data_IF_146419753325
#
_entry.id   IF_146419753325
#
_cell.length_a   1.000
_cell.length_b   1.000
_cell.length_c   1.000
_cell.angle_alpha   90.00
_cell.angle_beta   90.00
_cell.angle_gamma   90.00
#
_symmetry.space_group_name_H-M   'P 1'
#
loop_
_entity.id
_entity.type
_entity.pdbx_description
1 polymer ?
#
# COMPACT_ATOMS: atom_id res chain seq x y z
N UNK A 1 -8.53 4.80 -31.28
CA UNK A 1 -10.08 4.75 -31.28
C UNK A 1 -10.84 5.25 -32.27
N UNK A 2 -11.78 4.09 -32.64
CA UNK A 2 -12.86 4.35 -33.51
C UNK A 2 -14.00 4.89 -32.86
N UNK A 3 -14.78 5.59 -33.69
CA UNK A 3 -16.17 6.17 -33.42
C UNK A 3 -17.10 5.06 -33.33
N UNK A 4 -17.15 3.86 -33.76
CA UNK A 4 -17.92 3.14 -33.85
C UNK A 4 -17.97 2.42 -32.35
N UNK A 5 -16.72 1.97 -31.67
CA UNK A 5 -16.04 1.52 -30.24
C UNK A 5 -16.96 2.41 -29.31
N UNK A 6 -16.92 3.97 -29.26
CA UNK A 6 -17.03 5.08 -28.22
C UNK A 6 -18.96 4.85 -28.27
N UNK A 7 -19.64 4.40 -29.53
CA UNK A 7 -21.00 4.45 -29.37
C UNK A 7 -21.19 3.40 -28.73
N UNK A 8 -20.42 2.46 -28.89
CA UNK A 8 -20.84 0.89 -27.89
C UNK A 8 -20.36 1.44 -26.51
N UNK A 9 -19.31 1.81 -26.33
CA UNK A 9 -19.18 1.82 -24.69
C UNK A 9 -20.46 3.07 -23.78
N UNK A 10 -20.65 3.86 -24.09
CA UNK A 10 -22.05 5.17 -24.31
C UNK A 10 -23.17 4.10 -24.16
N UNK A 11 -23.67 3.28 -24.97
CA UNK A 11 -24.26 2.49 -24.73
C UNK A 11 -24.39 1.19 -23.46
N UNK A 12 -23.38 0.75 -23.16
CA UNK A 12 -23.20 -0.15 -22.60
C UNK A 12 -23.33 0.83 -20.87
N UNK A 13 -22.59 2.07 -21.18
CA UNK A 13 -22.51 2.92 -19.83
C UNK A 13 -23.72 2.92 -18.95
N UNK A 14 -24.66 3.52 -19.83
CA UNK A 14 -26.08 3.80 -19.72
C UNK A 14 -26.67 3.06 -19.25
N UNK A 15 -26.79 2.04 -19.37
CA UNK A 15 -27.49 0.36 -18.90
C UNK A 15 -27.14 0.06 -17.35
N UNK A 16 -25.85 0.13 -17.05
CA UNK A 16 -25.30 0.43 -15.62
C UNK A 16 -25.42 1.09 -14.85
N UNK A 17 -26.02 2.95 -15.43
CA UNK A 17 -25.98 3.79 -15.26
C UNK A 17 -26.03 3.94 -13.57
N UNK A 18 -27.49 3.91 -13.68
CA UNK A 18 -28.06 3.65 -12.09
C UNK A 18 -27.67 2.98 -10.91
N UNK A 19 -26.76 1.85 -11.39
CA UNK A 19 -25.67 1.15 -11.06
C UNK A 19 -24.58 1.91 -9.97
N UNK A 20 -24.06 2.29 -11.27
CA UNK A 20 -22.74 2.94 -11.02
C UNK A 20 -22.83 4.33 -10.09
N UNK A 21 -24.09 5.07 -10.32
CA UNK A 21 -24.60 6.32 -9.19
C UNK A 21 -24.72 5.90 -7.74
N UNK A 22 -24.93 4.44 -7.51
CA UNK A 22 -25.16 4.01 -5.84
C UNK A 22 -23.35 3.55 -5.57
N UNK A 23 -23.02 3.46 -6.52
CA UNK A 23 -21.28 3.30 -5.43
C UNK A 23 -20.65 4.39 -5.31
N UNK A 24 -21.50 5.93 -5.31
CA UNK A 24 -20.96 6.70 -4.93
C UNK A 24 -21.55 7.46 -3.14
N UNK A 25 -20.97 8.14 -2.53
CA UNK A 25 -21.49 8.31 -0.97
C UNK A 25 -23.04 9.17 -0.93
N UNK A 26 -22.12 9.87 -2.57
CA UNK A 26 -22.59 11.47 -2.48
C UNK A 26 -23.55 11.56 -3.66
N UNK A 27 -24.97 12.43 -3.85
CA UNK A 27 -25.61 12.19 -5.37
C UNK A 27 -24.42 13.38 -6.26
N UNK A 28 -24.81 12.55 -7.63
CA UNK A 28 -23.85 13.17 -8.21
C UNK A 28 -24.67 14.09 -9.08
N UNK A 29 -24.61 15.28 -9.09
CA UNK A 29 -25.55 16.14 -9.90
C UNK A 29 -24.87 16.57 -11.17
N UNK A 30 -25.26 15.48 -11.76
CA UNK A 30 -24.46 15.43 -13.46
C UNK A 30 -25.95 14.92 -14.37
N UNK A 31 -26.31 15.53 -15.06
CA UNK A 31 -27.15 14.70 -16.29
C UNK A 31 -26.70 13.73 -16.69
N UNK A 32 -27.59 12.62 -17.05
CA UNK A 32 -27.08 11.13 -17.61
C UNK A 32 -25.89 11.00 -18.45
N UNK A 33 -26.44 12.19 -19.95
CA UNK A 33 -25.52 11.97 -20.55
C UNK A 33 -24.04 12.53 -20.24
N UNK A 34 -23.95 13.49 -19.63
CA UNK A 34 -22.80 13.87 -19.39
C UNK A 34 -22.23 13.12 -18.01
N UNK A 35 -22.83 12.57 -17.30
CA UNK A 35 -22.30 11.15 -16.00
C UNK A 35 -21.78 9.75 -17.00
N UNK A 36 -22.60 9.53 -18.16
CA UNK A 36 -21.76 8.35 -18.81
C UNK A 36 -20.62 9.26 -19.98
N UNK A 37 -20.81 10.17 -20.26
CA UNK A 37 -19.77 10.57 -21.11
C UNK A 37 -18.26 10.61 -20.23
N UNK A 38 -18.64 11.01 -19.03
CA UNK A 38 -17.27 11.35 -17.89
C UNK A 38 -17.20 9.95 -17.55
N UNK A 39 -17.86 8.88 -17.47
CA UNK A 39 -17.67 7.27 -17.26
C UNK A 39 -16.53 6.24 -18.12
N UNK A 40 -17.57 7.10 -19.29
CA UNK A 40 -16.70 6.25 -20.49
C UNK A 40 -15.17 6.94 -20.62
N UNK A 41 -15.00 8.14 -21.28
CA UNK A 41 -13.87 8.90 -20.84
C UNK A 41 -13.06 8.51 -20.25
N UNK A 42 -13.00 8.46 -18.80
CA UNK A 42 -11.87 8.09 -17.39
C UNK A 42 -11.74 7.08 -17.31
N UNK A 43 -12.89 5.74 -17.78
CA UNK A 43 -12.71 4.47 -18.31
C UNK A 43 -11.85 3.90 -19.03
N UNK A 44 -12.32 4.22 -20.23
CA UNK A 44 -11.20 4.28 -21.20
C UNK A 44 -9.81 4.88 -21.65
N UNK A 45 -9.95 6.12 -20.91
CA UNK A 45 -8.34 6.14 -20.37
C UNK A 45 -7.34 5.26 -19.54
N UNK A 46 -8.21 5.18 -18.48
CA UNK A 46 -7.79 3.96 -17.42
C UNK A 46 -7.18 2.61 -18.11
N UNK A 47 -8.26 2.00 -19.10
CA UNK A 47 -7.87 0.55 -19.84
C UNK A 47 -6.75 1.12 -20.91
N UNK A 48 -6.81 2.20 -21.44
CA UNK A 48 -5.62 2.03 -22.90
C UNK A 48 -3.97 2.46 -21.68
N UNK A 49 -3.96 3.12 -20.46
CA UNK A 49 -2.69 2.88 -19.84
C UNK A 49 -2.19 2.20 -19.09
N UNK A 50 -3.33 1.22 -18.95
CA UNK A 50 -2.85 -0.13 -18.27
C UNK A 50 -2.30 -1.16 -19.45
N UNK A 51 -2.88 -1.36 -20.78
CA UNK A 51 -2.78 -1.67 -22.17
C UNK A 51 -1.57 -1.43 -22.46
N UNK A 52 -1.15 -0.25 -22.61
CA UNK A 52 -0.15 0.62 -23.86
C UNK A 52 1.38 0.32 -22.51
N UNK A 53 0.93 0.10 -21.42
CA UNK A 53 2.03 -0.57 -20.32
C UNK A 53 2.41 -1.76 -20.41
N UNK A 54 1.02 -2.84 -20.55
CA UNK A 54 1.96 -4.19 -20.55
C UNK A 54 1.95 -4.14 -21.88
N UNK A 55 2.54 -3.47 -22.94
CA UNK A 55 2.47 -3.41 -24.56
C UNK A 55 1.99 -4.46 -25.28
N UNK A 56 0.65 -3.88 -24.94
CA UNK A 56 -0.57 -4.83 -25.82
C UNK A 56 -1.04 -3.33 -26.34
N UNK A 57 -1.50 -4.14 -27.60
CA UNK A 57 -1.97 -3.07 -28.54
C UNK A 57 -1.46 -2.38 -29.19
N UNK A 58 -1.35 -0.63 -29.66
CA UNK A 58 -1.22 0.08 -29.86
C UNK A 58 0.32 0.27 -29.54
N UNK A 59 1.49 0.50 -29.94
CA UNK A 59 2.78 0.97 -29.86
C UNK A 59 2.72 2.64 -29.12
N UNK A 60 3.92 2.51 -27.88
CA UNK A 60 4.02 3.97 -27.22
C UNK A 60 4.61 4.61 -27.98
N UNK A 61 4.40 5.26 -28.60
CA UNK A 61 4.66 6.58 -30.10
C UNK A 61 5.38 7.64 -29.28
N UNK A 62 6.46 7.96 -30.09
CA UNK A 62 7.78 8.82 -29.82
C UNK A 62 7.08 10.47 -29.50
N UNK A 63 6.80 10.97 -28.25
CA UNK A 63 6.34 11.76 -27.61
C UNK A 63 4.57 11.86 -27.42
N UNK A 64 4.20 10.53 -26.72
CA UNK A 64 3.38 10.25 -26.11
C UNK A 64 3.18 10.70 -24.41
N UNK A 65 2.11 11.60 -24.56
CA UNK A 65 1.90 12.36 -23.42
C UNK A 65 2.12 11.87 -22.15
N UNK A 66 2.05 10.61 -21.74
CA UNK A 66 2.00 10.11 -20.86
C UNK A 66 3.48 9.35 -20.80
N UNK A 67 3.92 8.61 -21.88
CA UNK A 67 4.77 7.54 -21.67
C UNK A 67 6.20 8.38 -22.23
N UNK A 68 5.89 9.63 -22.41
CA UNK A 68 7.05 10.17 -23.28
C UNK A 68 7.84 11.00 -21.93
N UNK A 69 7.50 10.95 -20.78
CA UNK A 69 8.40 11.16 -19.99
C UNK A 69 7.85 10.30 -18.27
N UNK A 70 8.79 10.06 -17.56
CA UNK A 70 8.67 9.27 -16.45
C UNK A 70 8.20 10.34 -15.35
N UNK A 71 8.38 11.76 -15.46
CA UNK A 71 7.43 11.90 -14.55
C UNK A 71 5.87 11.98 -14.49
N UNK A 72 5.77 12.33 -15.72
CA UNK A 72 3.90 12.49 -16.07
C UNK A 72 3.32 10.99 -16.36
N UNK A 73 4.26 9.93 -16.64
CA UNK A 73 3.88 8.45 -15.77
C UNK A 73 3.17 8.54 -14.48
N UNK A 74 4.35 8.80 -13.41
CA UNK A 74 3.98 8.57 -12.11
C UNK A 74 3.41 9.74 -11.71
N UNK A 75 2.97 10.59 -12.12
CA UNK A 75 1.81 11.86 -11.97
C UNK A 75 0.63 11.10 -12.05
N UNK A 76 0.39 10.00 -13.14
CA UNK A 76 -1.35 9.60 -13.54
C UNK A 76 -1.04 7.88 -12.64
N UNK A 77 0.15 7.33 -11.86
CA UNK A 77 0.20 6.79 -11.09
C UNK A 77 -0.37 7.27 -10.14
N UNK A 78 0.07 8.06 -9.62
CA UNK A 78 -0.45 8.89 -7.80
C UNK A 78 -1.79 9.12 -7.78
N UNK A 79 -2.39 10.20 -9.24
CA UNK A 79 -4.01 10.05 -9.20
C UNK A 79 -4.79 8.78 -9.51
N UNK A 80 -4.65 7.67 -10.14
CA UNK A 80 -5.00 6.61 -9.87
C UNK A 80 -5.32 6.41 -8.62
N UNK A 81 -4.52 6.51 -7.74
CA UNK A 81 -4.39 5.81 -6.37
C UNK A 81 -5.27 6.48 -5.28
N UNK A 82 -5.91 7.92 -5.82
CA UNK A 82 -6.35 8.87 -4.61
C UNK A 82 -7.83 8.71 -4.68
N UNK A 83 -7.89 8.40 -3.24
CA UNK A 83 -9.40 7.92 -2.63
C UNK A 83 -10.55 9.06 -3.67
N UNK A 84 -10.29 10.09 -3.95
CA UNK A 84 -11.60 10.80 -4.62
C UNK A 84 -11.56 10.34 -6.02
N UNK A 85 -10.49 9.81 -6.57
CA UNK A 85 -10.21 9.80 -8.28
C UNK A 85 -10.90 8.44 -8.16
N UNK A 86 -11.49 7.37 -7.32
CA UNK A 86 -11.90 6.51 -8.05
C UNK A 86 -12.98 5.75 -8.80
N UNK A 87 -12.59 5.22 -10.25
CA UNK A 87 -13.85 4.69 -10.87
C UNK A 87 -14.51 3.23 -10.24
N UNK A 88 -15.71 3.08 -10.01
CA UNK A 88 -16.00 2.14 -9.51
C UNK A 88 -15.70 0.70 -10.97
N UNK A 89 -15.08 -0.33 -10.15
CA UNK A 89 -14.37 -1.19 -11.01
C UNK A 89 -16.07 -1.98 -11.86
N UNK A 90 -17.06 -1.98 -11.56
CA UNK A 90 -18.13 -1.99 -12.52
C UNK A 90 -18.04 -1.93 -13.94
N UNK A 91 -17.58 -0.39 -14.03
CA UNK A 91 -17.41 0.66 -15.12
C UNK A 91 -16.77 0.02 -15.91
N UNK A 92 -15.10 -0.46 -15.12
CA UNK A 92 -13.86 -0.55 -16.29
C UNK A 92 -14.16 -2.09 -16.71
N UNK A 93 -14.86 -3.02 -15.64
CA UNK A 93 -15.39 -4.68 -16.44
C UNK A 93 -16.07 -4.49 -17.39
N UNK A 94 -17.36 -3.48 -17.34
CA UNK A 94 -18.12 -2.94 -18.37
C UNK A 94 -17.33 -2.72 -20.33
N UNK A 95 -16.58 -1.44 -19.69
CA UNK A 95 -15.89 -1.60 -20.60
C UNK A 95 -14.76 -2.37 -21.45
N UNK A 96 -14.21 -2.94 -20.54
CA UNK A 96 -13.22 -4.29 -20.78
C UNK A 96 -13.97 -4.74 -21.51
N UNK A 97 -15.13 -5.34 -21.46
CA UNK A 97 -15.88 -6.38 -21.95
C UNK A 97 -16.39 -5.92 -23.41
N UNK A 98 -16.22 -4.91 -23.78
CA UNK A 98 -17.08 -4.73 -24.98
C UNK A 98 -15.63 -4.95 -25.85
N UNK A 99 -17.02 -5.66 -27.12
CA UNK A 99 -16.35 -6.73 -27.89
C UNK A 99 -15.79 -6.04 -28.63
N UNK A 100 -15.66 -4.70 -29.41
CA UNK A 100 -14.07 -3.93 -30.27
C UNK A 100 -12.80 -4.67 -28.96
N UNK A 101 -13.20 -3.75 -28.12
CA UNK A 101 -11.66 -3.59 -26.93
C UNK A 101 -11.30 -5.30 -26.78
N UNK A 102 -12.22 -6.51 -26.26
CA UNK A 102 -11.95 -7.71 -26.27
C UNK A 102 -11.01 -8.50 -26.90
N UNK A 103 -11.51 -8.13 -28.07
CA UNK A 103 -10.37 -8.46 -28.86
C UNK A 103 -9.08 -7.98 -29.25
N UNK A 104 -8.81 -6.86 -28.90
CA UNK A 104 -7.48 -6.11 -29.01
C UNK A 104 -6.27 -6.74 -27.41
N UNK A 105 -7.30 -7.39 -26.44
CA UNK A 105 -6.58 -7.45 -25.05
C UNK A 105 -6.01 -9.17 -25.24
N UNK A 106 -5.86 -9.46 -26.20
CA UNK A 106 -5.26 -11.18 -26.28
C UNK A 106 -5.16 -11.56 -25.34
N UNK A 107 -6.62 -12.29 -24.43
CA UNK A 107 -7.34 -12.66 -23.39
C UNK A 107 -6.63 -12.64 -22.01
N UNK A 108 -5.78 -11.28 -21.51
CA UNK A 108 -5.58 -10.59 -20.49
C UNK A 108 -6.87 -10.20 -19.42
N UNK A 109 -6.46 -10.53 -18.00
CA UNK A 109 -7.98 -10.15 -17.61
C UNK A 109 -7.48 -8.15 -16.93
N UNK A 110 -8.02 -7.72 -16.64
CA UNK A 110 -8.45 -6.07 -16.33
C UNK A 110 -7.51 -6.04 -14.91
N UNK A 111 -8.18 -6.97 -13.80
CA UNK A 111 -7.03 -6.65 -12.76
C UNK A 111 -5.39 -6.96 -13.10
N UNK A 112 -5.03 -8.07 -13.81
CA UNK A 112 -3.44 -8.63 -14.34
C UNK A 112 -3.18 -7.58 -14.69
N UNK A 113 -3.44 -6.64 -15.76
CA UNK A 113 -3.16 -5.25 -16.17
C UNK A 113 -3.26 -4.05 -15.36
N UNK A 114 -4.51 -4.00 -14.95
CA UNK A 114 -4.15 -2.63 -13.43
C UNK A 114 -2.95 -2.90 -12.28
N UNK A 115 -2.76 -4.66 -11.84
CA UNK A 115 -2.09 -4.95 -10.80
C UNK A 115 -0.29 -4.79 -11.63
N UNK A 116 -0.25 -5.03 -13.08
CA UNK A 116 0.81 -4.46 -13.41
C UNK A 116 1.22 -3.20 -13.68
N UNK A 117 0.68 -2.68 -13.97
CA UNK A 117 0.90 -1.06 -14.16
C UNK A 117 0.94 -0.36 -12.60
N UNK A 118 0.53 -0.37 -11.55
CA UNK A 118 0.38 -0.23 -10.20
C UNK A 118 1.58 -0.93 -9.31
N UNK A 119 2.31 -2.31 -9.95
CA UNK A 119 3.47 -2.63 -9.30
C UNK A 119 4.82 -1.40 -9.34
N UNK A 120 4.88 -0.42 -9.75
CA UNK A 120 5.60 0.45 -9.98
C UNK A 120 5.62 1.09 -8.53
N UNK A 121 4.11 1.25 -8.15
CA UNK A 121 4.51 1.90 -6.46
C UNK A 121 5.40 0.90 -5.38
N UNK A 122 4.51 0.03 -5.24
CA UNK A 122 4.61 -1.15 -4.30
C UNK A 122 4.72 -2.41 -4.97
N UNK A 123 6.16 -2.64 -5.40
CA UNK A 123 6.01 -4.49 -5.95
C UNK A 123 5.45 -5.65 -5.03
N UNK A 124 4.58 -6.33 -5.11
CA UNK A 124 3.91 -7.68 -4.58
C UNK A 124 4.57 -8.49 -5.36
N UNK A 125 5.39 -8.45 -6.36
CA UNK A 125 5.84 -9.68 -6.86
C UNK A 125 5.20 -10.87 -7.60
N UNK A 126 5.59 -11.23 -9.08
CA UNK A 126 4.89 -11.48 -10.09
C UNK A 126 3.53 -12.41 -9.45
N UNK A 127 3.91 -13.21 -8.71
CA UNK A 127 2.97 -14.41 -8.24
C UNK A 127 1.92 -14.24 -7.94
N UNK A 128 1.61 -12.67 -7.29
CA UNK A 128 0.76 -12.10 -6.39
C UNK A 128 -0.49 -11.51 -7.81
N UNK A 129 0.51 -10.83 -8.60
CA UNK A 129 0.24 -10.28 -10.18
C UNK A 129 -1.04 -11.21 -10.91
N UNK A 130 -0.20 -12.53 -10.71
CA UNK A 130 -0.48 -13.76 -11.43
C UNK A 130 -1.72 -14.62 -10.72
N UNK A 131 -2.02 -14.40 -9.62
CA UNK A 131 -3.34 -15.18 -9.11
C UNK A 131 -3.87 -14.49 -9.29
N UNK A 132 -4.80 -15.11 -10.63
CA UNK A 132 -5.71 -14.89 -10.73
C UNK A 132 -6.96 -14.32 -9.47
N UNK A 133 -7.52 -13.12 -9.34
CA UNK A 133 -8.18 -12.77 -8.36
C UNK A 133 -9.71 -12.89 -8.51
N UNK A 134 -9.86 -13.84 -9.45
CA UNK A 134 -11.04 -14.11 -10.05
C UNK A 134 -12.10 -15.01 -8.68
N UNK A 135 -13.50 -14.34 -9.17
CA UNK A 135 -14.42 -14.14 -7.78
C UNK A 135 -14.11 -13.32 -6.62
N UNK A 136 -12.99 -12.43 -6.44
CA UNK A 136 -12.98 -11.59 -5.66
C UNK A 136 -14.04 -10.40 -6.19
N UNK A 137 -15.30 -9.61 -5.79
CA UNK A 137 -15.52 -8.78 -5.75
C UNK A 137 -14.63 -7.76 -5.39
N UNK A 138 -14.32 -6.63 -6.83
CA UNK A 138 -13.17 -5.18 -6.54
C UNK A 138 -14.33 -4.41 -6.89
N UNK A 139 -14.43 -3.45 -5.85
CA UNK A 139 -15.19 -2.08 -6.04
C UNK A 139 -14.53 -1.10 -6.53
N UNK A 140 -13.10 -1.09 -6.79
CA UNK A 140 -12.60 -0.04 -7.31
C UNK A 140 -10.88 -0.52 -7.09
N UNK A 141 -10.31 0.33 -7.87
CA UNK A 141 -8.13 0.22 -8.27
C UNK A 141 -7.62 -0.12 -6.50
N UNK A 142 -8.40 1.07 -5.58
CA UNK A 142 -7.67 1.17 -4.50
C UNK A 142 -8.34 -0.47 -3.41
N UNK A 143 -9.38 -0.61 -4.05
CA UNK A 143 -9.62 -1.94 -3.45
C UNK A 143 -9.16 -3.26 -3.80
N UNK A 144 -9.08 -3.15 -4.88
CA UNK A 144 -7.78 -4.17 -5.97
C UNK A 144 -6.59 -4.03 -5.24
N UNK A 145 -6.10 -2.99 -4.80
CA UNK A 145 -4.63 -2.73 -4.62
C UNK A 145 -4.81 -3.62 -2.76
N UNK A 146 -5.74 -2.75 -1.62
CA UNK A 146 -5.42 -3.31 -0.64
C UNK A 146 -5.84 -5.03 -0.75
N UNK A 147 -6.44 -5.68 -1.21
CA UNK A 147 -7.17 -7.32 -1.45
C UNK A 147 -5.72 -7.62 -2.01
N UNK A 148 -4.66 -7.58 -2.98
CA UNK A 148 -3.52 -8.02 -2.99
C UNK A 148 -2.47 -7.67 -2.33
N UNK A 149 -2.50 -6.09 -1.52
CA UNK A 149 -0.98 -6.25 -0.77
C UNK A 149 -1.75 -7.34 0.63
N UNK A 150 -2.96 -7.78 1.09
CA UNK A 150 -3.16 -8.73 2.06
C UNK A 150 -3.44 -9.76 1.42
N UNK A 151 -2.66 -10.23 0.29
CA UNK A 151 -3.04 -11.57 -0.13
C UNK A 151 -2.09 -12.59 0.73
N UNK A 152 -2.85 -13.59 1.39
CA UNK A 152 -2.01 -14.86 1.99
C UNK A 152 -1.32 -14.15 3.56
N UNK A 153 -1.85 -13.10 3.87
CA UNK A 153 -1.80 -12.95 5.23
C UNK A 153 -2.39 -13.66 6.30
N UNK A 154 -2.31 -14.30 7.42
CA UNK A 154 -2.68 -15.01 8.15
C UNK A 154 -4.01 -14.00 8.83
N UNK A 155 -4.90 -14.59 8.85
CA UNK A 155 -5.85 -13.71 9.73
C UNK A 155 -5.90 -13.61 11.18
N UNK A 156 -6.19 -11.76 10.97
CA UNK A 156 -5.62 -11.63 12.70
C UNK A 156 -6.66 -11.93 13.74
N UNK A 157 -6.02 -13.46 13.92
CA UNK A 157 -6.69 -14.55 14.73
C UNK A 157 -6.38 -14.52 16.00
N UNK A 158 -6.34 -13.27 17.15
CA UNK A 158 -6.30 -12.56 18.40
C UNK A 158 -6.14 -11.56 18.66
N UNK A 159 -6.77 -10.49 17.38
CA UNK A 159 -6.05 -9.28 17.41
C UNK A 159 -7.27 -8.89 18.61
N UNK A 160 -6.22 -7.80 19.74
CA UNK A 160 -7.23 -7.58 20.65
C UNK A 160 -7.44 -6.01 20.72
N UNK A 161 -8.91 -5.88 21.13
CA UNK A 161 -9.08 -4.38 21.48
C UNK A 161 -9.07 -4.31 22.42
N UNK A 162 -7.84 -2.96 22.05
CA UNK A 162 -6.87 -1.82 22.86
C UNK A 162 -5.62 -2.54 23.29
N UNK A 163 -4.48 -3.21 22.55
CA UNK A 163 -3.67 -3.86 22.69
C UNK A 163 -2.23 -2.87 22.83
N UNK A 164 -1.65 -2.89 22.89
CA UNK A 164 -0.06 -2.01 23.25
C UNK A 164 0.04 -1.80 22.27
N UNK A 165 0.21 -0.69 21.39
CA UNK A 165 0.71 -0.21 20.28
C UNK A 165 1.81 0.04 19.83
N UNK A 166 2.19 0.73 20.99
CA UNK A 166 3.83 0.67 21.01
C UNK A 166 4.80 0.03 21.52
N UNK A 167 5.87 -0.27 20.79
CA UNK A 167 7.61 -0.83 20.80
C UNK A 167 8.07 0.06 20.93
N UNK A 168 9.55 -0.01 22.01
CA UNK A 168 10.72 0.62 21.33
C UNK A 168 10.95 0.92 19.94
N UNK A 169 12.08 1.70 19.79
CA UNK A 169 12.71 2.03 18.10
C UNK A 169 13.69 0.85 17.97
N UNK A 170 13.86 0.97 16.56
CA UNK A 170 14.70 0.06 15.73
C UNK A 170 16.31 0.17 16.59
N UNK A 171 16.52 1.59 16.69
CA UNK A 171 17.89 1.90 17.58
C UNK A 171 17.93 1.30 19.05
N UNK A 172 16.86 1.35 19.69
CA UNK A 172 16.48 1.15 21.11
C UNK A 172 16.62 -0.39 21.12
N UNK A 173 15.82 -1.45 19.96
CA UNK A 173 15.72 -2.57 20.05
C UNK A 173 17.24 -3.54 20.04
N UNK A 174 18.10 -2.74 18.72
CA UNK A 174 18.96 -2.88 18.25
C UNK A 174 20.16 -3.12 20.07
N UNK A 175 20.22 -1.70 21.40
CA UNK A 175 20.78 -1.77 21.94
C UNK A 175 20.51 -3.03 22.88
N UNK A 176 19.64 -3.72 22.62
CA UNK A 176 19.54 -4.89 23.44
C UNK A 176 19.60 -6.13 22.76
N UNK A 177 19.96 -6.12 21.34
CA UNK A 177 20.27 -7.25 21.24
C UNK A 177 19.39 -8.09 20.04
N UNK A 178 18.21 -7.13 19.49
CA UNK A 178 17.28 -7.43 18.73
C UNK A 178 18.33 -7.44 17.19
N UNK A 179 18.32 -8.47 16.68
CA UNK A 179 18.70 -8.48 15.17
C UNK A 179 17.84 -8.39 14.01
N UNK A 180 18.18 -6.75 13.00
CA UNK A 180 17.01 -6.54 11.91
C UNK A 180 17.85 -7.92 10.68
N UNK A 181 16.39 -8.42 9.91
CA UNK A 181 16.79 -9.12 8.95
C UNK A 181 16.01 -8.97 8.22
N UNK A 182 16.31 -9.11 6.14
CA UNK A 182 15.51 -8.96 5.27
C UNK A 182 14.25 -9.93 5.48
N UNK A 183 12.89 -9.65 5.51
CA UNK A 183 11.98 -10.89 5.05
C UNK A 183 11.57 -11.05 4.12
N UNK A 184 10.50 -11.96 4.00
CA UNK A 184 10.69 -12.67 2.41
C UNK A 184 9.76 -11.85 1.46
N UNK A 185 10.73 -12.09 0.60
CA UNK A 185 9.85 -10.94 -0.72
C UNK A 185 8.84 -11.60 -1.43
N UNK A 186 8.91 -12.83 -1.23
CA UNK A 186 7.09 -13.58 -1.80
C UNK A 186 6.46 -13.42 -0.55
N UNK A 187 5.43 -12.81 -0.97
CA UNK A 187 4.08 -12.34 -0.78
C UNK A 187 4.08 -10.81 0.06
N UNK A 188 3.21 -10.68 1.28
CA UNK A 188 2.99 -8.74 1.62
C UNK A 188 4.17 -8.61 2.02
N UNK A 189 4.17 -6.95 1.92
CA UNK A 189 5.15 -6.87 2.62
C UNK A 189 5.09 -6.43 3.96
N UNK A 190 4.04 -6.65 4.45
CA UNK A 190 2.84 -6.40 5.64
C UNK A 190 3.20 -7.58 6.17
N UNK A 191 4.01 -8.52 6.26
CA UNK A 191 4.42 -10.11 6.92
C UNK A 191 5.90 -10.10 7.74
N UNK A 192 5.22 -8.72 8.55
CA UNK A 192 6.50 -8.95 9.49
C UNK A 192 6.58 -9.60 10.92
N UNK A 193 7.46 -10.51 10.95
CA UNK A 193 7.79 -11.24 12.10
C UNK A 193 8.48 -10.57 13.56
N UNK A 194 8.19 -11.35 14.21
CA UNK A 194 9.41 -11.56 15.59
C UNK A 194 9.47 -12.89 16.04
N UNK A 195 11.02 -13.24 15.74
CA UNK A 195 11.00 -14.32 17.26
C UNK A 195 12.37 -14.64 17.38
N UNK A 196 12.74 -14.91 18.96
CA UNK A 196 13.70 -15.44 19.41
C UNK A 196 14.50 -14.13 19.24
N UNK A 197 14.08 -12.46 19.64
CA UNK A 197 15.47 -11.46 19.16
C UNK A 197 15.58 -11.14 18.01
N UNK A 198 15.24 -12.30 16.63
CA UNK A 198 15.36 -11.65 15.39
C UNK A 198 13.52 -10.68 15.05
N UNK A 199 13.75 -9.58 14.55
CA UNK A 199 12.90 -8.89 13.64
C UNK A 199 12.98 -9.53 11.90
N UNK A 200 12.12 -9.59 11.62
CA UNK A 200 12.27 -10.05 9.89
C UNK A 200 10.83 -8.97 9.10
N UNK A 201 11.35 -8.09 8.63
CA UNK A 201 10.82 -7.26 7.90
C UNK A 201 11.06 -7.34 6.35
N UNK A 202 9.84 -7.56 5.67
CA UNK A 202 9.77 -7.39 4.32
C UNK A 202 10.76 -6.17 3.65
N UNK A 203 11.97 -6.45 2.76
CA UNK A 203 12.06 -5.17 1.93
C UNK A 203 11.06 -4.36 1.48
N UNK A 204 11.25 -3.07 1.69
CA UNK A 204 10.55 -1.99 0.93
C UNK A 204 11.14 -0.73 0.24
N UNK A 205 10.71 -0.07 -0.96
CA UNK A 205 11.40 0.36 -1.51
C UNK A 205 10.55 1.99 -1.35
N UNK A 206 10.92 2.92 -0.68
CA UNK A 206 10.09 4.36 -0.48
C UNK A 206 10.76 5.31 -1.14
N UNK A 207 9.74 5.24 -2.57
CA UNK A 207 9.69 6.49 -3.41
C UNK A 207 8.80 7.70 -2.66
N UNK A 208 8.74 8.54 -3.67
CA UNK A 208 8.12 10.40 -3.19
C UNK A 208 6.61 9.51 -2.98
N UNK A 209 5.95 9.27 -3.99
CA UNK A 209 4.86 8.64 -4.27
C UNK A 209 4.02 7.43 -3.19
N UNK A 210 5.03 6.97 -2.46
CA UNK A 210 5.00 6.22 -1.16
C UNK A 210 4.29 5.88 -0.23
N UNK A 211 3.92 7.34 -0.05
CA UNK A 211 3.15 8.00 1.16
C UNK A 211 2.09 8.20 0.87
N UNK A 212 1.89 9.17 -0.49
CA UNK A 212 0.56 9.40 -1.05
C UNK A 212 -0.24 7.86 -0.89
N UNK A 213 0.36 6.71 -1.30
CA UNK A 213 -0.57 5.76 -1.83
C UNK A 213 -0.58 5.04 -0.47
N UNK A 214 -0.04 5.08 0.39
CA UNK A 214 0.12 4.44 2.18
C UNK A 214 -1.33 5.43 3.00
N UNK A 215 -1.17 6.42 2.42
CA UNK A 215 -2.30 7.48 2.65
C UNK A 215 -3.65 7.37 2.26
N UNK A 216 -3.77 6.94 1.00
CA UNK A 216 -5.26 6.66 0.10
C UNK A 216 -5.60 5.33 0.70
N UNK A 217 -5.14 4.68 1.13
CA UNK A 217 -5.09 3.26 1.11
C UNK A 217 -5.34 3.00 2.75
N UNK A 218 -5.00 3.84 3.71
CA UNK A 218 -5.67 4.30 5.14
C UNK A 218 -6.68 5.03 5.33
N UNK A 219 -6.83 6.10 4.59
CA UNK A 219 -8.21 6.92 4.21
C UNK A 219 -9.34 5.53 3.72
N UNK A 220 -9.17 4.74 2.78
CA UNK A 220 -10.24 3.28 2.19
C UNK A 220 -10.42 3.11 3.48
N UNK A 221 -9.57 2.00 4.53
CA UNK A 221 -9.86 1.34 5.86
C UNK A 221 -11.12 2.16 6.35
N UNK A 222 -10.61 3.37 6.81
CA UNK A 222 -11.32 4.49 7.54
C UNK A 222 -12.76 4.66 6.74
N UNK A 223 -12.83 5.10 5.66
CA UNK A 223 -14.40 5.13 4.81
C UNK A 223 -14.78 3.68 4.83
N UNK A 224 -14.45 3.14 5.06
CA UNK A 224 -15.27 1.38 4.93
C UNK A 224 -16.09 0.71 5.96
N UNK A 225 -16.58 1.65 6.63
CA UNK A 225 -17.21 1.19 7.62
C UNK A 225 -17.03 -0.23 8.31
N UNK A 226 -15.73 -0.16 8.38
CA UNK A 226 -15.20 -1.80 9.26
C UNK A 226 -15.16 -2.81 8.16
N UNK A 227 -15.65 -2.67 7.05
CA UNK A 227 -16.28 -3.84 5.74
C UNK A 227 -14.55 -4.31 5.52
N UNK A 228 -13.47 -3.48 5.40
CA UNK A 228 -12.18 -3.91 5.22
C UNK A 228 -11.16 -3.76 6.45
N UNK A 229 -10.22 -4.62 6.67
CA UNK A 229 -9.59 -4.63 7.79
C UNK A 229 -8.12 -3.80 7.94
N UNK A 230 -8.03 -3.20 9.11
CA UNK A 230 -7.07 -2.07 9.26
C UNK A 230 -5.62 -2.18 9.17
N UNK A 231 -5.31 -3.13 8.05
CA UNK A 231 -4.25 -3.79 7.92
C UNK A 231 -2.84 -2.29 7.71
N UNK A 232 -3.05 -1.45 6.54
CA UNK A 232 -2.24 -0.35 6.46
C UNK A 232 -2.50 0.68 7.56
N UNK A 233 -3.02 0.53 8.06
CA UNK A 233 -3.56 1.41 9.45
C UNK A 233 -2.58 0.95 10.49
N UNK A 234 -2.70 -0.39 10.76
CA UNK A 234 -1.42 -1.32 11.80
C UNK A 234 -0.39 -0.98 11.51
N UNK A 235 -0.25 -1.42 10.00
CA UNK A 235 1.49 -0.95 9.19
C UNK A 235 2.12 0.02 9.43
N UNK A 236 1.26 1.15 9.66
CA UNK A 236 1.73 2.80 9.65
C UNK A 236 1.98 3.04 10.90
N UNK A 237 1.24 2.72 11.85
CA UNK A 237 1.44 2.79 13.50
C UNK A 237 2.65 1.93 14.08
N UNK A 238 2.61 0.85 13.57
CA UNK A 238 3.72 -0.08 13.85
C UNK A 238 5.47 0.50 13.05
N UNK A 239 5.31 1.29 12.00
CA UNK A 239 6.41 1.58 11.10
C UNK A 239 6.85 3.04 12.28
N UNK A 240 5.72 3.74 12.66
CA UNK A 240 5.53 5.01 13.48
C UNK A 240 6.87 4.58 14.60
N UNK A 241 6.25 3.43 15.43
CA UNK A 241 6.84 3.02 16.76
C UNK A 241 8.12 2.28 16.37
N UNK A 242 8.85 1.76 14.95
CA UNK A 242 9.86 1.45 14.71
C UNK A 242 11.11 2.44 14.13
N UNK A 243 10.14 4.07 13.94
CA UNK A 243 11.09 4.66 13.12
C UNK A 243 11.13 5.94 13.91
N UNK A 244 11.79 6.74 14.55
CA UNK A 244 11.52 7.63 15.32
C UNK A 244 12.37 8.66 15.28
N UNK A 245 13.62 8.51 13.46
CA UNK A 245 14.24 9.12 13.61
C UNK A 245 15.55 8.71 12.30
N UNK A 246 16.12 9.61 12.09
CA UNK A 246 16.88 9.10 10.45
C UNK A 246 18.15 8.08 11.09
N UNK A 247 18.51 7.65 12.48
CA UNK A 247 19.42 6.68 12.55
C UNK A 247 18.62 5.47 12.52
N UNK A 248 17.45 5.35 13.27
CA UNK A 248 16.58 4.43 12.77
C UNK A 248 16.33 3.66 11.40
N UNK A 249 16.30 4.95 10.54
CA UNK A 249 16.21 4.32 9.01
C UNK A 249 17.30 3.83 8.68
N UNK A 250 18.66 4.25 8.96
CA UNK A 250 20.06 4.10 8.80
C UNK A 250 20.60 2.36 9.03
N UNK A 251 19.43 2.24 10.15
CA UNK A 251 19.70 0.95 10.85
C UNK A 251 19.01 -0.12 9.40
N UNK A 252 17.94 0.16 9.35
CA UNK A 252 17.54 -0.65 8.43
C UNK A 252 17.89 -0.57 7.16
N UNK A 253 18.66 0.64 6.60
CA UNK A 253 19.20 0.44 5.45
C UNK A 253 20.33 -0.39 5.39
N UNK A 254 20.53 -0.38 6.42
CA UNK A 254 22.19 -1.23 6.56
C UNK A 254 22.13 -2.68 6.42
N UNK A 255 20.33 -2.77 6.80
CA UNK A 255 20.56 -4.21 6.25
C UNK A 255 19.52 -4.72 5.42
N UNK A 256 19.46 -3.72 4.62
CA UNK A 256 18.76 -3.82 2.85
C UNK A 256 17.14 -4.03 3.06
N UNK A 257 16.70 -3.38 4.47
CA UNK A 257 15.37 -3.43 4.69
C UNK A 257 14.53 -2.25 4.39
N UNK A 258 14.88 -1.18 4.43
CA UNK A 258 14.42 -0.06 3.54
C UNK A 258 15.45 0.25 2.32
N UNK A 259 15.15 0.09 1.36
CA UNK A 259 15.77 1.44 0.28
C UNK A 259 15.06 2.72 -0.02
N UNK A 260 15.77 3.91 -0.81
CA UNK A 260 15.23 5.04 -0.87
C UNK A 260 16.00 6.11 -1.01
N UNK A 261 15.67 6.72 -2.86
CA UNK A 261 16.58 8.03 -2.66
C UNK A 261 16.11 9.39 -2.08
N UNK A 262 15.43 8.91 -0.95
CA UNK A 262 15.49 10.00 0.03
C UNK A 262 16.86 10.09 1.05
N UNK A 263 16.55 11.24 2.11
CA UNK A 263 17.20 11.07 3.17
C UNK A 263 16.83 10.03 3.92
N UNK A 264 17.84 9.76 5.23
CA UNK A 264 17.50 8.69 6.41
C UNK A 264 15.95 9.61 7.29
N UNK A 265 16.63 11.47 7.29
CA UNK A 265 15.80 11.99 7.87
C UNK A 265 14.28 12.15 7.29
N UNK A 266 14.37 12.62 5.95
CA UNK A 266 12.74 12.34 5.02
C UNK A 266 12.12 11.35 5.16
N UNK A 267 13.10 10.19 5.21
CA UNK A 267 12.12 8.84 5.17
C UNK A 267 11.51 9.09 6.93
N UNK A 268 12.21 9.29 7.92
CA UNK A 268 12.05 9.06 9.36
C UNK A 268 10.78 10.24 9.54
N UNK A 269 10.79 11.48 9.18
CA UNK A 269 9.92 12.22 8.66
C UNK A 269 8.39 11.75 8.15
N UNK A 270 8.41 11.09 7.21
CA UNK A 270 7.30 10.56 6.53
C UNK A 270 6.53 9.70 7.45
N UNK A 271 7.35 8.84 8.00
CA UNK A 271 6.43 8.11 8.81
C UNK A 271 6.18 8.01 10.13
N UNK A 272 6.89 9.75 10.77
CA UNK A 272 6.66 10.32 12.00
C UNK A 272 5.67 10.95 12.25
N UNK A 273 5.77 12.38 11.15
CA UNK A 273 5.33 13.88 11.31
C UNK A 273 3.60 13.69 10.62
N UNK A 274 3.81 13.41 9.25
CA UNK A 274 2.94 13.56 8.16
C UNK A 274 1.81 12.52 8.63
N UNK A 275 2.22 11.08 9.38
CA UNK A 275 1.11 10.37 10.30
C UNK A 275 0.20 11.05 10.87
N UNK A 276 0.46 11.53 11.94
CA UNK A 276 0.32 12.20 12.84
C UNK A 276 -0.88 13.53 12.82
N UNK A 277 -0.98 13.79 11.23
CA UNK A 277 -1.47 14.76 10.44
C UNK A 277 -2.82 14.34 10.85
N UNK A 278 -2.65 12.95 9.88
CA UNK A 278 -4.02 12.41 9.37
C UNK A 278 -4.94 11.45 10.30
N UNK A 279 -3.92 11.05 11.54
CA UNK A 279 -4.35 10.31 12.62
C UNK A 279 -5.15 11.10 14.16
N UNK A 280 -5.20 12.42 13.78
CA UNK A 280 -6.02 13.17 14.88
C UNK A 280 -7.53 12.44 14.44
N UNK A 281 -7.97 11.71 13.55
CA UNK A 281 -9.46 11.64 13.38
C UNK A 281 -9.33 10.01 13.27
N UNK A 282 -8.08 9.24 13.46
CA UNK A 282 -8.61 7.43 12.65
C UNK A 282 -8.58 6.59 13.53
N UNK A 283 -9.73 6.08 13.36
CA UNK A 283 -10.55 4.83 14.46
C UNK A 283 -9.64 3.51 14.41
N UNK A 284 -8.94 3.20 15.16
CA UNK A 284 -8.53 1.67 14.90
C UNK A 284 -9.20 0.85 16.26
N UNK A 285 -10.40 -0.07 15.53
CA UNK A 285 -10.63 -0.75 16.58
C UNK A 285 -10.25 -2.38 16.66
N UNK A 286 -9.18 -2.90 15.92
CA UNK A 286 -8.44 -4.13 15.71
C UNK A 286 -6.90 -3.37 14.94
N UNK A 287 -5.48 -3.70 16.00
CA UNK A 287 -4.58 -3.28 15.49
C UNK A 287 -4.21 -5.00 14.82
N UNK A 288 -3.33 -5.28 14.00
CA UNK A 288 -3.26 -6.33 12.69
C UNK A 288 -1.71 -7.01 14.10
N UNK A 289 -1.07 -6.08 14.52
CA UNK A 289 0.67 -6.66 15.14
C UNK A 289 0.21 -6.58 16.57
N UNK A 290 -1.12 -6.96 17.05
CA UNK A 290 -0.67 -6.73 18.43
C UNK A 290 -0.16 -7.95 19.28
N UNK A 291 0.02 -9.26 18.33
CA UNK A 291 1.09 -10.07 19.34
C UNK A 291 2.35 -10.09 18.58
N UNK A 292 2.80 -9.53 17.81
CA UNK A 292 3.69 -9.12 17.79
C UNK A 292 4.37 -7.95 18.63
N UNK A 293 3.93 -7.05 19.16
CA UNK A 293 4.12 -5.75 19.84
C UNK A 293 4.38 -6.55 21.27
N UNK A 294 3.55 -7.42 21.64
CA UNK A 294 3.38 -8.31 22.89
C UNK A 294 4.53 -9.22 23.28
N UNK A 295 4.96 -9.72 21.72
CA UNK A 295 6.47 -10.62 22.06
C UNK A 295 7.58 -9.52 22.25
N UNK A 296 7.49 -8.57 21.00
CA UNK A 296 8.68 -7.19 21.41
C UNK A 296 8.95 -6.94 22.56
N UNK A 297 7.81 -6.67 23.21
CA UNK A 297 8.02 -5.62 24.62
C UNK A 297 8.33 -6.58 25.27
N UNK A 298 7.76 -8.17 25.62
CA UNK A 298 8.55 -9.03 26.52
C UNK A 298 9.49 -9.21 26.46
N UNK A 299 10.57 -9.48 25.22
CA UNK A 299 11.87 -9.79 24.80
C UNK A 299 12.60 -8.57 25.34
N UNK A 300 12.14 -7.21 25.06
CA UNK A 300 12.79 -6.13 25.50
C UNK A 300 13.07 -6.00 26.75
N UNK A 301 11.58 -5.80 27.89
CA UNK A 301 11.53 -6.23 29.32
C UNK A 301 12.58 -7.21 30.00
N UNK A 302 12.47 -8.48 29.11
CA UNK A 302 13.71 -9.63 30.03
C UNK A 302 14.92 -8.89 29.50
N UNK A 303 15.36 -8.38 28.54
CA UNK A 303 16.92 -8.57 28.19
C UNK A 303 17.03 -6.85 28.57
N UNK A 304 16.45 -5.57 29.18
CA UNK A 304 16.92 -4.96 29.55
C UNK A 304 16.95 -5.18 31.24
N UNK A 305 16.63 -5.58 31.78
CA UNK A 305 16.41 -6.20 33.21
C UNK A 305 17.91 -7.19 33.26
N UNK A 306 17.97 -7.84 32.37
CA UNK A 306 19.27 -8.75 32.40
C UNK A 306 20.63 -7.83 32.09
N UNK A 307 20.57 -6.71 31.38
CA UNK A 307 21.13 -5.80 30.79
C UNK A 307 21.90 -5.02 31.66
N UNK A 308 20.85 -3.97 32.33
CA UNK A 308 20.86 -3.38 33.47
C UNK A 308 21.87 -3.45 34.86
N UNK A 309 21.94 -4.86 35.26
CA UNK A 309 22.97 -4.70 36.60
C UNK A 309 24.54 -4.98 35.47
N UNK A 310 24.55 -5.55 34.58
CA UNK A 310 26.32 -5.47 33.61
C UNK A 310 26.62 -4.12 33.82
N UNK A 311 25.14 -3.74 33.08
CA UNK A 311 26.44 -1.97 32.53
C UNK A 311 26.42 -1.03 33.36
N UNK A 312 25.77 -1.56 34.46
CA UNK A 312 25.94 -0.59 36.08
C UNK A 312 27.29 -1.00 36.63
N UNK A 313 27.52 -2.24 36.86
CA UNK A 313 28.71 -2.82 36.86
C UNK A 313 30.02 -2.41 36.31
N UNK A 314 30.18 -2.76 34.82
CA UNK A 314 31.30 -1.73 33.50
C UNK A 314 31.01 -0.60 33.85
N UNK A 315 30.01 0.42 33.92
CA UNK A 315 30.14 1.94 34.90
C UNK A 315 31.22 2.14 35.67
N UNK A 316 30.54 1.41 37.12
CA UNK A 316 31.71 1.23 38.47
C UNK A 316 32.70 0.69 37.90
N UNK A 317 33.14 -0.16 37.53
CA UNK A 317 34.64 -0.47 37.07
C UNK A 317 35.25 0.37 35.74
N UNK A 318 34.91 1.36 35.05
CA UNK A 318 35.32 1.83 34.15
C UNK A 318 35.27 3.64 35.05
N UNK A 319 34.59 3.90 36.07
CA UNK A 319 34.61 5.37 37.20
C UNK A 319 35.76 4.83 38.16
N UNK A 320 35.99 3.52 38.69
CA UNK A 320 37.64 2.92 38.99
C UNK A 320 38.92 2.93 38.43
N UNK A 321 38.66 3.48 37.23
CA UNK A 321 40.02 3.15 36.03
C UNK A 321 40.17 4.61 35.70
N UNK A 322 39.67 5.37 36.63
CA UNK A 322 39.39 6.89 36.10
C UNK A 322 39.62 7.61 37.86
N UNK A 323 39.85 6.79 38.72
CA UNK A 323 39.90 7.68 40.02
C UNK A 323 41.33 6.70 40.58
#
# INVERSE_FOLDING_TARGET
MGTIMLEECIVYIKRIEDEVRKCYSEPINLSSDEFVELMVIDGLFMIELFRKYAHIGNKIERGDPIFGKSEDLMDSVVDLVLLENQLPMVVLDCLFNVLALKKELNGETLNFLALRFLDQLIPRGEKVIYTNFTGCEVKHILDLLCKTYFHNLPEAGNAKKNSCISIPSVTELKRVGVKFVVGSTNGSFLDIKFKDGVMEIPPMVIKYETDTLLQNLIAYEQCSDGKVPYYMTSYRLLMDSLIKSGQDVRVLRKHGIVTSPLTDEDVAYNFTHRFNELCSEVTLTIFYYSELCEKVNSYYGTRRNACGPKLRTLRTILLKFFC
#
